data_IF_355641005465
#
_entry.id   IF_355641005465
#
_cell.length_a   1.000
_cell.length_b   1.000
_cell.length_c   1.000
_cell.angle_alpha   90.00
_cell.angle_beta   90.00
_cell.angle_gamma   90.00
#
_symmetry.space_group_name_H-M   'P 1'
#
loop_
_entity.id
_entity.type
_entity.pdbx_description
1 polymer ?
#
# COMPACT_ATOMS: atom_id res chain seq x y z
N UNK A 1 30.68 9.39 -11.25
CA UNK A 1 29.57 7.94 -11.06
C UNK A 1 28.86 7.85 -10.08
N UNK A 2 28.94 8.17 -8.89
CA UNK A 2 28.01 8.76 -7.96
C UNK A 2 27.02 9.17 -7.29
N UNK A 3 27.36 10.76 -8.22
CA UNK A 3 26.07 11.66 -8.84
C UNK A 3 25.02 11.28 -9.53
N UNK A 4 25.80 10.57 -10.06
CA UNK A 4 24.46 9.61 -11.39
C UNK A 4 23.42 9.10 -11.00
N UNK A 5 23.93 7.83 -9.72
CA UNK A 5 23.12 6.88 -9.23
C UNK A 5 22.43 7.88 -8.15
N UNK A 6 22.87 9.07 -8.10
CA UNK A 6 22.46 9.61 -6.27
C UNK A 6 20.82 10.33 -7.50
N UNK A 7 21.05 10.73 -8.17
CA UNK A 7 19.98 11.43 -9.14
C UNK A 7 18.79 10.18 -9.99
N UNK A 8 19.21 9.37 -9.97
CA UNK A 8 18.40 8.18 -10.51
C UNK A 8 17.85 7.52 -9.10
N UNK A 9 18.11 7.70 -7.63
CA UNK A 9 17.04 7.29 -6.29
C UNK A 9 15.97 8.50 -6.52
N UNK A 10 16.62 9.73 -6.42
CA UNK A 10 15.86 10.82 -6.09
C UNK A 10 14.66 11.21 -7.48
N UNK A 11 15.20 10.91 -8.33
CA UNK A 11 14.04 10.74 -9.82
C UNK A 11 12.99 9.62 -9.13
N UNK A 12 13.37 8.31 -9.16
CA UNK A 12 12.51 7.88 -8.70
C UNK A 12 11.57 8.05 -7.73
N UNK A 13 12.07 8.46 -6.15
CA UNK A 13 11.15 8.98 -5.42
C UNK A 13 10.46 10.11 -5.97
N UNK A 14 10.85 11.10 -6.45
CA UNK A 14 9.76 11.79 -7.12
C UNK A 14 8.90 11.58 -7.92
N UNK A 15 9.09 10.69 -9.04
CA UNK A 15 8.32 9.88 -9.65
C UNK A 15 6.94 9.16 -8.81
N UNK A 16 7.41 8.27 -7.59
CA UNK A 16 6.74 7.77 -6.97
C UNK A 16 6.05 8.90 -6.44
N UNK A 17 6.11 10.06 -5.68
CA UNK A 17 5.27 10.95 -4.81
C UNK A 17 4.60 11.81 -6.02
N UNK A 18 4.86 12.06 -6.83
CA UNK A 18 4.40 12.64 -8.27
C UNK A 18 2.83 11.76 -8.37
N UNK A 19 3.19 10.06 -8.82
CA UNK A 19 2.23 9.88 -9.14
C UNK A 19 1.24 9.64 -8.01
N UNK A 20 1.60 9.30 -6.44
CA UNK A 20 1.01 9.33 -5.19
C UNK A 20 0.31 10.18 -4.92
N UNK A 21 0.58 11.91 -5.17
CA UNK A 21 0.20 12.68 -5.25
C UNK A 21 -1.19 13.40 -6.35
N UNK A 22 -1.00 12.83 -7.23
CA UNK A 22 -1.65 12.63 -8.63
C UNK A 22 -3.09 11.89 -8.62
N UNK A 23 -3.03 10.41 -8.23
CA UNK A 23 -3.80 9.86 -7.68
C UNK A 23 -4.85 10.11 -6.62
N UNK A 24 -4.07 10.85 -5.06
CA UNK A 24 -5.41 11.04 -4.37
C UNK A 24 -5.53 12.42 -5.11
N UNK A 25 -5.39 13.53 -5.52
CA UNK A 25 -5.96 14.74 -6.54
C UNK A 25 -6.78 14.27 -7.09
N UNK A 26 -6.45 13.02 -7.85
CA UNK A 26 -7.98 12.74 -9.16
C UNK A 26 -8.65 11.76 -8.31
N UNK A 27 -8.59 11.39 -7.20
CA UNK A 27 -9.71 10.61 -5.92
C UNK A 27 -10.59 12.12 -5.54
N UNK A 28 -9.57 13.29 -5.04
CA UNK A 28 -10.81 14.62 -4.72
C UNK A 28 -11.37 14.92 -5.35
N UNK A 29 -11.03 14.60 -6.66
CA UNK A 29 -11.63 16.06 -7.92
C UNK A 29 -12.54 15.00 -8.48
N UNK A 30 -12.98 13.81 -8.87
CA UNK A 30 -13.57 12.95 -9.13
C UNK A 30 -15.19 12.84 -7.89
N UNK A 31 -14.55 12.96 -7.06
CA UNK A 31 -15.65 13.06 -5.64
C UNK A 31 -16.07 14.36 -5.68
N UNK A 32 -15.70 15.31 -5.60
CA UNK A 32 -16.07 16.91 -5.40
C UNK A 32 -16.88 17.34 -6.97
N UNK A 33 -16.65 16.61 -7.86
CA UNK A 33 -16.86 17.08 -9.22
C UNK A 33 -18.42 15.89 -9.69
N UNK A 34 -18.41 14.87 -9.02
CA UNK A 34 -19.71 13.93 -9.15
C UNK A 34 -19.41 13.35 -10.36
N UNK A 35 -18.37 13.08 -11.43
CA UNK A 35 -17.87 12.42 -12.49
C UNK A 35 -17.37 11.19 -12.12
N UNK A 36 -17.94 10.47 -11.61
CA UNK A 36 -17.13 9.42 -10.99
C UNK A 36 -17.74 8.02 -12.62
N UNK A 37 -16.67 7.65 -13.68
CA UNK A 37 -17.75 6.96 -14.75
C UNK A 37 -17.17 5.22 -13.95
N UNK A 38 -18.32 4.61 -14.13
CA UNK A 38 -17.59 2.85 -13.02
C UNK A 38 -16.26 1.98 -13.80
N UNK A 39 -16.32 2.53 -14.96
CA UNK A 39 -14.62 2.36 -15.13
C UNK A 39 -13.47 2.98 -14.48
N UNK A 40 -13.77 4.11 -14.44
CA UNK A 40 -12.76 4.99 -13.02
C UNK A 40 -12.76 4.26 -11.99
N UNK A 41 -14.00 3.85 -11.20
CA UNK A 41 -13.83 3.34 -9.68
C UNK A 41 -13.31 2.18 -9.96
N UNK A 42 -13.17 1.48 -10.92
CA UNK A 42 -12.92 0.22 -10.92
C UNK A 42 -10.95 0.34 -10.92
N UNK A 43 -10.48 1.37 -11.95
CA UNK A 43 -9.48 1.36 -11.83
C UNK A 43 -8.79 1.81 -10.83
N UNK A 44 -9.27 2.82 -10.78
CA UNK A 44 -8.35 3.88 -9.00
C UNK A 44 -7.92 2.71 -8.17
N UNK A 45 -8.88 1.68 -7.55
CA UNK A 45 -7.92 0.93 -6.36
C UNK A 45 -7.14 -0.22 -6.80
N UNK A 46 -6.96 -0.12 -8.63
CA UNK A 46 -6.18 -1.18 -9.01
C UNK A 46 -4.54 -0.34 -8.99
N UNK A 47 -5.07 1.11 -9.93
CA UNK A 47 -3.79 1.98 -9.55
C UNK A 47 -2.98 1.77 -8.74
N UNK A 48 -3.65 2.53 -7.41
CA UNK A 48 -3.16 2.39 -6.08
C UNK A 48 -2.24 1.43 -5.98
N UNK A 49 -2.54 0.14 -6.15
CA UNK A 49 -2.13 -1.30 -5.35
C UNK A 49 -0.81 -1.18 -6.36
N UNK A 50 -1.22 -1.22 -7.97
CA UNK A 50 0.19 -1.65 -8.51
C UNK A 50 1.55 -0.81 -8.30
N UNK A 51 0.66 0.90 -7.86
CA UNK A 51 1.82 1.78 -7.87
C UNK A 51 2.52 1.26 -6.25
N UNK A 52 2.14 0.95 -4.90
CA UNK A 52 2.55 0.48 -4.21
C UNK A 52 3.27 -1.10 -4.13
N UNK A 53 2.74 -1.90 -4.60
CA UNK A 53 3.41 -3.52 -4.87
C UNK A 53 4.45 -2.92 -5.95
N UNK A 54 5.01 -2.65 -6.95
CA UNK A 54 5.74 -2.56 -8.15
C UNK A 54 7.07 -1.63 -7.42
N UNK A 55 6.72 -0.55 -6.49
CA UNK A 55 7.90 -0.10 -5.75
C UNK A 55 8.23 -1.12 -4.79
N UNK A 56 7.50 -1.77 -3.83
CA UNK A 56 8.18 -2.18 -2.77
C UNK A 56 8.61 -4.03 -3.68
N UNK A 57 8.24 -4.33 -4.75
CA UNK A 57 9.40 -5.10 -5.66
C UNK A 57 10.90 -4.63 -6.10
N UNK A 58 10.31 -3.07 -6.43
CA UNK A 58 12.07 -2.80 -6.96
C UNK A 58 12.54 -2.68 -5.89
N UNK A 59 11.99 -1.70 -4.77
CA UNK A 59 12.91 -2.12 -3.53
C UNK A 59 13.64 -3.40 -3.12
N UNK A 60 12.49 -4.10 -2.73
CA UNK A 60 13.17 -5.61 -2.28
C UNK A 60 14.53 -6.10 -3.29
N UNK A 61 13.93 -5.83 -4.75
CA UNK A 61 15.47 -6.30 -5.57
C UNK A 61 16.66 -5.62 -4.98
N UNK A 62 16.41 -4.02 -5.34
CA UNK A 62 17.34 -3.22 -4.63
C UNK A 62 18.36 -3.47 -3.77
N UNK A 63 17.64 -3.62 -2.42
CA UNK A 63 18.20 -3.65 -1.14
C UNK A 63 18.67 -5.20 -1.25
N UNK A 64 18.27 -5.94 -2.03
CA UNK A 64 18.54 -7.32 -1.53
C UNK A 64 18.92 -7.92 0.04
N UNK A 65 18.12 -7.39 0.94
CA UNK A 65 18.08 -7.73 2.31
C UNK A 65 16.53 -8.51 3.10
N UNK A 66 16.72 -9.18 3.76
CA UNK A 66 15.73 -10.10 4.15
C UNK A 66 14.81 -9.04 5.36
N UNK A 67 15.60 -8.17 6.06
CA UNK A 67 14.82 -6.84 6.81
C UNK A 67 13.98 -6.19 6.07
N UNK A 68 14.08 -6.15 4.40
CA UNK A 68 13.18 -5.38 3.81
C UNK A 68 12.11 -6.43 3.11
N UNK A 69 12.58 -7.42 2.88
CA UNK A 69 11.47 -8.18 1.95
C UNK A 69 10.22 -9.13 3.05
N UNK A 70 10.75 -9.20 4.21
CA UNK A 70 9.54 -9.56 5.65
C UNK A 70 8.31 -8.42 5.22
N UNK A 71 9.00 -7.69 5.67
CA UNK A 71 7.15 -5.81 5.67
C UNK A 71 7.23 -6.15 4.45
N UNK A 72 7.93 -6.06 3.19
CA UNK A 72 7.09 -5.83 1.96
C UNK A 72 6.27 -7.01 1.27
N UNK A 73 6.36 -8.38 1.52
CA UNK A 73 5.81 -9.52 1.60
C UNK A 73 4.22 -9.86 2.41
N UNK A 74 4.46 -9.23 3.89
CA UNK A 74 3.21 -8.58 4.45
C UNK A 74 2.50 -7.86 3.82
N UNK A 75 3.16 -6.43 3.36
CA UNK A 75 2.31 -5.67 3.33
C UNK A 75 1.71 -5.93 1.63
N UNK A 76 2.30 -6.31 0.73
CA UNK A 76 1.75 -7.31 -0.77
C UNK A 76 0.86 -8.17 -0.42
N UNK A 77 1.01 -9.30 0.26
CA UNK A 77 0.23 -10.25 1.03
C UNK A 77 -1.35 -9.69 1.68
N UNK A 78 -1.01 -8.93 2.22
CA UNK A 78 -2.43 -8.03 3.13
C UNK A 78 -3.28 -7.67 1.48
N UNK A 79 -2.32 -6.75 0.73
CA UNK A 79 -3.33 -6.35 0.03
C UNK A 79 -4.31 -7.17 -1.04
N UNK A 80 -3.60 -8.36 -1.89
CA UNK A 80 -4.23 -9.11 -2.42
C UNK A 80 -5.86 -9.88 -1.31
N UNK A 81 -5.17 -11.06 -0.11
CA UNK A 81 -6.08 -10.89 0.72
C UNK A 81 -6.90 -9.98 0.89
N UNK A 82 -7.08 -8.72 1.24
CA UNK A 82 -8.44 -7.82 1.68
C UNK A 82 -8.76 -7.92 0.40
N UNK A 83 -8.13 -7.53 -0.61
CA UNK A 83 -9.14 -7.14 -2.12
C UNK A 83 -10.14 -8.47 -2.50
N UNK A 84 -9.37 -9.89 -2.18
CA UNK A 84 -9.82 -10.56 -2.59
C UNK A 84 -11.49 -10.73 -1.68
N UNK A 85 -11.06 -10.53 -0.40
CA UNK A 85 -12.37 -10.68 0.36
C UNK A 85 -13.31 -9.82 0.34
N UNK A 86 -13.32 -8.70 0.21
CA UNK A 86 -14.34 -7.08 -0.35
C UNK A 86 -14.52 -7.60 -2.14
N UNK A 87 -13.94 -8.02 -2.75
CA UNK A 87 -15.08 -9.09 -4.03
C UNK A 87 -15.59 -9.66 -3.66
N UNK A 88 -15.09 -11.05 -3.18
CA UNK A 88 -15.97 -12.09 -2.73
C UNK A 88 -17.28 -11.53 -2.05
N UNK A 89 -17.05 -11.10 -0.19
CA UNK A 89 -18.07 -10.19 0.21
C UNK A 89 -19.59 -9.34 -0.69
N UNK A 90 -18.83 -8.40 -1.89
CA UNK A 90 -19.42 -7.95 -3.00
C UNK A 90 -20.32 -8.81 -3.58
N UNK A 91 -19.64 -10.02 -4.06
CA UNK A 91 -20.35 -10.94 -4.66
C UNK A 91 -21.94 -11.57 -3.77
N UNK A 92 -21.57 -11.53 -2.65
CA UNK A 92 -22.76 -12.06 -1.61
C UNK A 92 -23.33 -11.38 -1.25
N UNK A 93 -23.63 -9.62 -1.92
CA UNK A 93 -24.89 -8.71 -1.86
C UNK A 93 -24.21 -7.90 -0.30
N UNK A 94 -22.88 -8.22 0.58
CA UNK A 94 -23.18 -8.24 1.43
C UNK A 94 -21.98 -6.90 1.89
N UNK A 95 -22.33 -5.61 1.94
CA UNK A 95 -21.29 -4.60 2.36
C UNK A 95 -20.59 -4.56 3.57
N UNK A 96 -19.05 -4.89 3.42
CA UNK A 96 -18.58 -4.35 4.44
C UNK A 96 -18.64 -3.31 5.37
N UNK A 97 -19.54 -2.65 6.07
CA UNK A 97 -19.76 -1.67 6.78
C UNK A 97 -18.68 -1.32 7.50
N UNK A 98 -17.32 -2.14 7.57
CA UNK A 98 -16.18 -1.71 7.98
C UNK A 98 -15.95 -0.44 7.65
N UNK A 99 -16.42 0.26 8.34
CA UNK A 99 -15.53 2.26 8.17
C UNK A 99 -14.27 2.34 8.12
N UNK A 100 -13.84 2.92 6.71
CA UNK A 100 -12.13 3.09 6.79
C UNK A 100 -11.41 4.09 7.95
N UNK A 101 -11.40 2.81 8.85
CA UNK A 101 -11.04 3.76 10.42
C UNK A 101 -9.73 4.88 9.75
N UNK A 102 -9.88 5.90 10.45
CA UNK A 102 -8.72 6.55 10.54
C UNK A 102 -7.04 6.00 10.61
N UNK A 103 -7.44 4.78 11.64
CA UNK A 103 -5.88 3.99 11.63
C UNK A 103 -5.52 3.60 9.78
N UNK A 104 -6.70 3.26 9.24
CA UNK A 104 -5.97 2.96 7.68
C UNK A 104 -5.98 4.20 7.23
N UNK A 105 -6.34 5.03 7.58
CA UNK A 105 -5.21 6.10 6.82
C UNK A 105 -4.07 6.67 7.05
N UNK A 106 -3.99 6.56 8.34
CA UNK A 106 -2.45 7.13 9.18
C UNK A 106 -1.44 5.90 8.52
N UNK A 107 -1.95 4.54 8.76
CA UNK A 107 -1.08 3.55 8.09
C UNK A 107 -0.37 3.57 6.65
N UNK A 108 -1.42 4.31 5.84
CA UNK A 108 -0.93 4.14 4.62
C UNK A 108 -0.12 5.02 3.92
N UNK A 109 -0.59 6.23 4.90
CA UNK A 109 0.37 7.43 4.68
C UNK A 109 2.20 7.32 5.21
N UNK A 110 1.99 6.50 6.34
CA UNK A 110 2.99 6.28 6.72
C UNK A 110 4.09 5.18 6.20
N UNK A 111 3.42 4.26 5.31
CA UNK A 111 3.84 3.21 4.02
C UNK A 111 4.21 3.95 2.90
N UNK A 112 3.54 4.94 2.30
CA UNK A 112 4.33 5.96 1.45
C UNK A 112 5.17 6.37 1.86
N UNK A 113 5.15 7.13 2.68
CA UNK A 113 6.40 7.82 3.09
C UNK A 113 7.64 7.10 3.24
N UNK A 114 7.37 5.77 4.16
CA UNK A 114 8.42 4.76 3.80
C UNK A 114 9.12 4.59 2.43
N UNK A 115 8.44 4.13 1.81
CA UNK A 115 8.66 3.85 0.61
C UNK A 115 9.70 4.68 -0.40
N UNK A 116 8.62 6.29 -0.04
CA UNK A 116 9.59 7.38 -0.70
C UNK A 116 11.15 7.74 -0.50
N UNK A 117 10.95 7.54 1.43
CA UNK A 117 12.53 7.56 1.49
C UNK A 117 13.42 6.71 1.30
N UNK A 118 13.07 5.18 1.12
CA UNK A 118 13.88 4.43 0.40
C UNK A 118 13.92 3.74 -1.01
N UNK A 119 13.26 5.15 -1.84
CA UNK A 119 13.50 5.24 -3.45
C UNK A 119 14.21 6.03 -3.13
N UNK A 120 14.35 7.16 -2.56
CA UNK A 120 15.53 8.43 -2.56
C UNK A 120 16.75 8.03 -1.94
N UNK A 121 17.06 6.77 -1.28
CA UNK A 121 18.07 6.31 -0.54
C UNK A 121 18.90 5.45 -1.37
N UNK A 122 20.39 5.63 -1.77
CA UNK A 122 20.97 4.18 -2.48
C UNK A 122 21.20 3.26 -1.34
N UNK A 123 20.93 1.65 -1.51
CA UNK A 123 20.73 0.30 -0.56
C UNK A 123 22.39 0.38 0.39
N UNK A 124 23.30 1.24 -0.14
CA UNK A 124 24.27 0.65 0.37
C UNK A 124 24.75 2.30 1.17
N UNK A 125 24.06 3.17 1.63
CA UNK A 125 24.13 4.21 1.88
C UNK A 125 24.27 4.24 4.10
N UNK A 126 25.42 4.51 4.37
CA UNK A 126 25.05 4.48 6.31
C UNK A 126 24.53 5.49 6.51
N UNK A 127 23.38 6.17 6.09
CA UNK A 127 22.63 7.34 6.68
C UNK A 127 21.59 6.43 7.75
N UNK A 128 21.20 7.24 8.55
CA UNK A 128 20.32 6.71 9.84
C UNK A 128 18.85 7.20 9.37
N UNK A 129 18.30 8.28 8.26
CA UNK A 129 17.23 7.82 7.38
C UNK A 129 16.92 6.31 6.62
N UNK A 130 17.95 5.54 6.15
CA UNK A 130 17.68 4.30 5.84
C UNK A 130 17.18 3.75 6.80
N UNK A 131 17.95 3.79 8.52
CA UNK A 131 17.27 3.00 9.86
C UNK A 131 15.95 3.76 9.83
N UNK A 132 15.74 4.97 9.72
CA UNK A 132 14.02 5.45 10.27
C UNK A 132 13.08 5.19 8.80
N UNK A 133 13.67 5.14 7.92
CA UNK A 133 12.64 4.47 6.44
C UNK A 133 12.38 3.28 6.97
N UNK A 134 13.27 1.78 7.12
CA UNK A 134 13.18 0.99 7.76
C UNK A 134 11.63 0.56 8.64
N UNK A 135 12.34 1.32 9.87
CA UNK A 135 11.25 1.54 10.97
C UNK A 135 10.06 1.66 10.73
N UNK A 136 9.56 2.63 10.03
CA UNK A 136 8.27 3.24 8.99
C UNK A 136 8.01 2.24 8.20
N UNK A 137 8.63 1.56 7.58
CA UNK A 137 8.18 0.61 6.94
C UNK A 137 7.34 -1.25 7.63
N UNK A 138 8.29 -1.11 9.09
CA UNK A 138 7.67 -2.06 10.19
C UNK A 138 6.92 -2.05 10.73
N UNK A 139 6.64 -0.15 11.02
CA UNK A 139 5.28 -0.09 11.62
C UNK A 139 4.36 -0.15 10.67
N UNK A 140 4.18 0.00 9.68
CA UNK A 140 3.42 0.42 8.92
C UNK A 140 2.71 -1.36 8.23
N UNK A 141 3.21 -2.33 8.07
CA UNK A 141 3.37 -3.73 7.73
C UNK A 141 2.61 -4.24 9.38
N UNK A 142 3.43 -3.69 10.69
CA UNK A 142 2.38 -3.83 12.02
C UNK A 142 0.86 -3.40 12.20
N UNK A 143 1.01 -2.18 11.51
CA UNK A 143 -0.29 -1.71 11.37
C UNK A 143 -1.09 -2.25 10.56
N UNK A 144 -0.80 -2.64 9.53
CA UNK A 144 -1.61 -3.71 8.46
C UNK A 144 -1.70 -5.23 8.68
N UNK A 145 -1.44 -5.76 9.53
CA UNK A 145 -2.00 -7.12 9.94
C UNK A 145 -2.91 -6.94 11.33
N UNK A 146 -2.13 -5.56 11.78
CA UNK A 146 -3.58 -5.59 13.18
C UNK A 146 -4.64 -5.27 12.38
N UNK A 147 -4.59 -4.17 11.12
CA UNK A 147 -6.08 -4.12 10.65
C UNK A 147 -6.43 -5.33 9.76
N UNK A 148 -5.62 -6.09 9.52
CA UNK A 148 -6.11 -7.23 8.73
C UNK A 148 -7.07 -8.07 9.77
N UNK A 149 -6.68 -8.13 10.17
CA UNK A 149 -7.18 -9.10 11.82
C UNK A 149 -8.79 -8.29 12.39
N UNK A 150 -9.03 -7.73 12.31
CA UNK A 150 -9.90 -6.76 12.45
C UNK A 150 -11.49 -7.41 11.09
N UNK A 151 -10.59 -7.06 9.81
CA UNK A 151 -11.24 -7.02 8.90
C UNK A 151 -11.39 -9.15 8.83
N UNK A 152 -10.70 -9.48 8.79
CA UNK A 152 -10.96 -11.03 9.00
C UNK A 152 -12.35 -11.44 9.92
N UNK A 153 -11.68 -11.04 11.28
CA UNK A 153 -12.92 -11.33 12.61
C UNK A 153 -14.37 -10.72 12.12
N UNK A 154 -14.23 -9.57 11.56
CA UNK A 154 -15.21 -8.87 10.99
C UNK A 154 -16.43 -9.98 9.91
N UNK A 155 -15.54 -10.18 9.03
CA UNK A 155 -16.12 -10.92 8.35
C UNK A 155 -16.39 -12.66 7.94
N UNK A 156 -16.16 -13.00 9.42
CA UNK A 156 -15.59 -14.50 9.62
C UNK A 156 -16.93 -15.04 9.96
N UNK A 157 -18.15 -14.70 10.08
CA UNK A 157 -19.78 -15.04 10.14
C UNK A 157 -19.97 -15.86 8.84
N UNK A 158 -19.59 -14.58 7.99
CA UNK A 158 -19.85 -14.81 6.46
C UNK A 158 -19.17 -16.01 5.55
N UNK A 159 -18.02 -15.78 6.22
CA UNK A 159 -16.76 -16.69 5.80
C UNK A 159 -17.36 -18.35 6.20
N UNK A 160 -17.79 -18.03 7.36
CA UNK A 160 -18.18 -19.69 8.28
C UNK A 160 -19.80 -20.24 7.37
N UNK A 161 -20.56 -18.79 7.03
CA UNK A 161 -21.54 -19.32 6.38
C UNK A 161 -21.69 -19.86 5.00
N UNK A 162 -20.46 -18.96 3.98
CA UNK A 162 -20.27 -19.97 2.81
C UNK A 162 -19.71 -20.69 3.03
N UNK A 163 -19.16 -21.62 3.62
CA UNK A 163 -18.16 -22.83 3.62
C UNK A 163 -19.60 -24.40 4.03
N UNK A 164 -20.53 -23.76 4.53
CA UNK A 164 -21.41 -24.06 4.62
C UNK A 164 -22.50 -24.80 3.76
N UNK A 165 -22.31 -24.03 1.99
CA UNK A 165 -23.29 -24.49 1.14
C UNK A 165 -22.22 -25.25 0.12
#
# INVERSE_FOLDING_TARGET
LGDVYKRQYLAAAIIFGVGALTDWLDGYLARKLNESTPFGAFLDPVADKLIVVSALVILIAQHASVWLTIPGLVIVGREIVISALREWMAEMNRSMTVAVSYIGKVKTMIQMIAIALLLAIPPQSESWVLGVSYSLLYIAATMTLWSMTIYLRSAWPDLRSGLKK
#
